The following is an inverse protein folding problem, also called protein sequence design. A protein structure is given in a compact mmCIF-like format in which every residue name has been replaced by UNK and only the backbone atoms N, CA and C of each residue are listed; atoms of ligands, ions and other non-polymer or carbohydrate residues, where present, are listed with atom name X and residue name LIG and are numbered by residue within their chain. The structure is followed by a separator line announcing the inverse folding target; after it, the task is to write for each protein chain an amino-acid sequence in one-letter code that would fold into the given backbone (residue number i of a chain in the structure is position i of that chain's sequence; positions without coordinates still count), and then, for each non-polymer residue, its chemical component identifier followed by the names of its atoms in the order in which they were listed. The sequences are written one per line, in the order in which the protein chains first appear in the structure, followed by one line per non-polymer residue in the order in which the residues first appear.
data_IF_442121102190
#
_entry.id   IF_442121102190
#
_cell.length_a   1.000
_cell.length_b   1.000
_cell.length_c   1.000
_cell.angle_alpha   90.00
_cell.angle_beta   90.00
_cell.angle_gamma   90.00
#
_symmetry.space_group_name_H-M   'P 1'
#
loop_
_entity.id
_entity.type
_entity.pdbx_description
1 polymer ?
#
# COMPACT_ATOMS: atom_id res chain seq x y z
N UNK A 1 -19.98 10.34 -7.16
CA UNK A 1 -19.23 11.30 -7.20
C UNK A 1 -18.26 10.83 -6.07
N UNK A 2 -17.00 11.24 -6.01
CA UNK A 2 -16.26 10.21 -4.97
C UNK A 2 -16.20 11.23 -3.56
N UNK A 3 -16.56 10.11 -2.97
CA UNK A 3 -16.96 10.35 -1.25
C UNK A 3 -15.83 10.38 -0.40
N UNK A 4 -15.72 11.53 0.15
CA UNK A 4 -14.20 11.65 1.06
C UNK A 4 -14.64 11.09 2.42
N UNK A 5 -14.02 9.84 2.88
CA UNK A 5 -13.93 9.18 3.99
C UNK A 5 -13.34 9.14 5.48
N UNK A 6 -13.16 10.56 5.19
CA UNK A 6 -11.94 11.05 6.33
C UNK A 6 -10.10 10.79 6.18
N UNK A 7 -9.52 10.67 7.11
CA UNK A 7 -7.96 10.94 7.07
C UNK A 7 -7.39 9.33 8.03
N UNK A 8 -8.37 8.10 8.28
CA UNK A 8 -7.93 6.95 7.95
C UNK A 8 -8.61 5.97 7.43
N UNK A 9 -8.12 4.82 7.25
CA UNK A 9 -8.90 3.80 6.77
C UNK A 9 -9.74 3.39 7.17
N UNK A 10 -10.91 3.25 6.87
CA UNK A 10 -12.81 2.27 7.51
C UNK A 10 -12.55 0.62 8.12
N UNK A 11 -12.72 0.77 9.24
CA UNK A 11 -12.48 -0.40 10.04
C UNK A 11 -12.32 -1.39 8.98
N UNK A 12 -13.42 -1.78 8.02
CA UNK A 12 -13.36 -3.12 7.32
C UNK A 12 -11.77 -3.08 6.18
N UNK A 13 -11.45 -2.07 5.61
CA UNK A 13 -10.52 -1.50 4.67
C UNK A 13 -9.49 -2.31 6.05
N UNK A 14 -8.81 -1.82 7.00
CA UNK A 14 -8.17 -2.01 7.90
C UNK A 14 -7.78 -3.58 8.42
N UNK A 15 -9.54 -3.71 8.83
CA UNK A 15 -9.23 -5.45 9.16
C UNK A 15 -8.65 -6.40 7.74
N UNK A 16 -8.93 -5.78 6.69
CA UNK A 16 -8.72 -6.46 5.67
C UNK A 16 -7.50 -6.77 4.86
N UNK A 17 -6.45 -5.52 5.26
CA UNK A 17 -5.32 -5.26 5.26
C UNK A 17 -4.39 -5.63 6.26
N UNK A 18 -4.94 -6.31 7.58
CA UNK A 18 -4.44 -7.08 8.52
C UNK A 18 -4.08 -8.30 8.12
N UNK A 19 -5.12 -8.80 7.20
CA UNK A 19 -5.19 -10.49 7.11
C UNK A 19 -4.54 -10.80 5.59
N UNK A 20 -5.05 -9.92 4.94
CA UNK A 20 -4.84 -10.29 3.91
C UNK A 20 -4.65 -8.84 2.73
N UNK A 21 -4.42 -8.72 1.45
CA UNK A 21 -3.97 -7.68 0.47
C UNK A 21 -4.59 -7.87 -0.85
N UNK A 22 -4.36 -6.57 -1.48
CA UNK A 22 -5.02 -6.31 -2.81
C UNK A 22 -3.95 -5.81 -3.75
N UNK A 23 -4.39 -5.75 -4.70
CA UNK A 23 -3.23 -5.24 -5.75
C UNK A 23 -3.65 -3.55 -5.96
N UNK A 24 -3.39 -2.72 -5.78
CA UNK A 24 -3.63 -1.53 -5.88
C UNK A 24 -2.49 -0.68 -6.76
N UNK A 25 -2.95 -0.16 -7.34
CA UNK A 25 -2.20 0.92 -8.01
C UNK A 25 -1.14 2.39 -7.70
N UNK A 26 -0.31 2.14 -7.16
CA UNK A 26 0.88 3.26 -6.48
C UNK A 26 1.07 4.60 -7.18
N UNK A 27 0.85 5.64 -6.84
CA UNK A 27 1.17 6.28 -7.63
C UNK A 27 2.15 7.34 -7.06
N UNK A 28 3.32 7.74 -7.78
CA UNK A 28 3.97 8.86 -6.86
C UNK A 28 4.14 10.28 -8.27
N UNK A 29 4.93 10.82 -8.00
CA UNK A 29 5.58 11.75 -8.77
C UNK A 29 6.68 12.25 -8.72
N UNK A 30 7.60 11.72 -10.00
CA UNK A 30 9.25 12.33 -10.31
C UNK A 30 9.41 12.95 -10.40
N UNK A 31 10.72 13.63 -10.32
CA UNK A 31 11.59 14.68 -10.79
C UNK A 31 10.80 15.75 -11.76
N UNK A 32 10.29 15.05 -13.14
CA UNK A 32 9.91 15.88 -14.18
C UNK A 32 8.59 16.04 -13.91
N UNK A 33 7.85 16.10 -12.57
CA UNK A 33 6.49 16.73 -12.81
C UNK A 33 6.03 15.64 -12.89
N UNK A 34 5.52 14.37 -14.04
CA UNK A 34 4.69 13.71 -14.33
C UNK A 34 4.73 12.26 -12.67
N UNK A 35 3.20 11.52 -13.28
CA UNK A 35 2.55 10.83 -12.16
C UNK A 35 3.59 9.39 -12.59
N UNK A 36 4.05 8.86 -12.28
CA UNK A 36 4.34 7.59 -12.02
C UNK A 36 3.51 6.38 -11.19
N UNK A 37 2.84 5.84 -12.08
CA UNK A 37 2.24 4.44 -11.65
C UNK A 37 2.80 3.46 -11.54
N UNK A 38 2.37 2.64 -10.68
CA UNK A 38 3.32 1.03 -10.52
C UNK A 38 1.75 0.21 -9.85
N UNK A 39 1.48 -1.15 -10.39
CA UNK A 39 0.75 -2.12 -9.33
C UNK A 39 1.57 -2.86 -8.80
N UNK A 40 1.48 -2.96 -7.50
CA UNK A 40 1.64 -3.54 -6.06
C UNK A 40 0.49 -4.09 -5.27
N UNK A 41 1.16 -5.02 -4.26
CA UNK A 41 0.25 -5.84 -3.96
C UNK A 41 0.72 -6.56 -2.25
N UNK A 42 2.00 -5.83 -2.03
CA UNK A 42 2.41 -5.84 -0.63
C UNK A 42 1.82 -5.26 0.00
N UNK A 43 1.25 -4.85 0.81
CA UNK A 43 0.43 -3.97 2.11
C UNK A 43 -0.22 -4.98 2.86
N UNK A 44 -0.07 -4.39 4.21
CA UNK A 44 -0.06 -4.60 5.58
C UNK A 44 -0.69 -3.25 6.36
N UNK A 45 -1.36 -3.30 6.97
CA UNK A 45 -2.35 -2.32 7.70
C UNK A 45 -1.40 -2.89 9.32
N UNK A 46 -1.17 -1.50 10.27
CA UNK A 46 -0.75 -1.42 11.48
C UNK A 46 -2.07 -1.03 12.12
N UNK A 47 -2.60 -0.29 11.74
CA UNK A 47 -3.60 0.32 12.02
C UNK A 47 -4.54 0.76 10.69
N UNK A 48 -5.70 2.14 11.28
CA UNK A 48 -6.16 2.48 10.90
C UNK A 48 -5.36 3.79 10.28
N UNK A 49 -4.57 4.19 10.60
CA UNK A 49 -3.74 5.21 10.12
C UNK A 49 -2.31 4.94 9.59
N UNK A 50 -1.62 3.47 9.17
CA UNK A 50 -0.78 3.41 9.17
C UNK A 50 -0.53 2.15 8.49
N UNK A 51 -0.23 2.36 7.15
CA UNK A 51 -0.22 0.91 6.41
C UNK A 51 1.55 1.13 5.87
N UNK A 52 1.86 -0.68 5.81
CA UNK A 52 3.21 -0.93 5.10
C UNK A 52 3.28 -1.25 4.19
N UNK A 53 4.45 -1.09 3.12
CA UNK A 53 4.04 -1.23 1.43
C UNK A 53 5.59 -1.79 1.55
N UNK A 54 5.82 -3.28 1.18
CA UNK A 54 7.02 -4.01 0.52
C UNK A 54 7.09 -3.49 -1.00
N UNK A 55 7.88 -3.08 -1.21
CA UNK A 55 8.91 -2.76 -2.67
C UNK A 55 10.31 -2.45 -2.91
N UNK A 56 10.23 -3.01 -4.02
CA UNK A 56 11.58 -3.42 -4.74
C UNK A 56 12.42 -1.71 -4.12
N UNK A 57 13.63 -1.94 -3.70
CA UNK A 57 14.27 -0.53 -3.17
C UNK A 57 14.90 0.39 -4.50
N UNK A 58 15.16 -0.55 -5.09
CA UNK A 58 15.51 0.28 -6.41
C UNK A 58 14.19 0.65 -7.47
N UNK A 59 13.26 0.51 -7.36
CA UNK A 59 12.09 1.00 -7.94
C UNK A 59 11.90 2.40 -8.41
N UNK A 60 11.57 3.35 -9.44
CA UNK A 60 11.32 4.64 -9.24
C UNK A 60 9.99 5.01 -7.86
N UNK A 61 9.23 4.44 -7.97
CA UNK A 61 8.08 4.21 -6.83
C UNK A 61 8.72 4.61 -5.15
N UNK A 62 10.18 3.59 -5.43
CA UNK A 62 10.60 3.50 -3.66
C UNK A 62 11.30 5.06 -3.67
N UNK A 63 11.89 5.34 -5.07
CA UNK A 63 13.43 6.58 -4.94
C UNK A 63 11.73 7.81 -4.64
N UNK A 64 10.96 7.80 -5.34
CA UNK A 64 10.15 9.28 -5.48
C UNK A 64 9.56 9.36 -3.68
N UNK A 65 9.05 8.01 -3.09
CA UNK A 65 8.94 8.23 -1.63
C UNK A 65 9.92 9.19 -1.52
N UNK A 66 11.41 8.52 -1.13
CA UNK A 66 12.75 8.38 -0.66
C UNK A 66 12.98 9.90 -0.56
N UNK A 67 12.48 10.38 -1.66
CA UNK A 67 13.39 11.81 -2.09
C UNK A 67 11.84 12.70 -2.00
N UNK A 68 10.16 12.49 -1.87
CA UNK A 68 9.89 13.71 -1.94
C UNK A 68 8.34 13.35 -0.29
N UNK A 69 8.52 11.96 -0.18
CA UNK A 69 7.66 11.62 1.17
C UNK A 69 5.84 11.43 0.10
N UNK A 70 5.63 11.98 -1.18
CA UNK A 70 4.12 12.19 -1.31
C UNK A 70 3.99 10.43 -1.98
N UNK A 71 2.89 9.84 -1.36
CA UNK A 71 2.35 8.45 -2.52
C UNK A 71 0.52 8.39 -2.44
N UNK A 72 0.15 8.23 -3.31
CA UNK A 72 -1.08 7.79 -3.62
C UNK A 72 -1.53 6.53 -3.87
N UNK A 73 -2.52 5.86 -3.01
CA UNK A 73 -2.57 4.26 -3.78
C UNK A 73 -4.49 4.25 -4.15
N UNK A 74 -4.55 3.75 -5.29
CA UNK A 74 -5.78 3.22 -5.70
C UNK A 74 -5.95 2.03 -5.61
N UNK A 75 -7.31 1.38 -5.08
CA UNK A 75 -7.39 0.16 -5.06
C UNK A 75 -9.22 -0.17 -5.79
N UNK A 76 -9.11 -1.26 -6.67
CA UNK A 76 -10.40 -1.69 -7.09
C UNK A 76 -10.46 -2.84 -6.54
N UNK A 77 -11.73 -3.51 -5.38
CA UNK A 77 -11.69 -4.88 -4.64
C UNK A 77 -12.99 -5.38 -4.68
N UNK A 78 -12.95 -6.67 -4.78
CA UNK A 78 -14.59 -7.49 -4.65
C UNK A 78 -15.12 -6.77 -3.75
N UNK A 79 -16.47 -7.20 -3.82
CA UNK A 79 -17.64 -6.30 -2.89
C UNK A 79 -17.59 -5.48 -2.93
N UNK A 80 -18.03 -4.24 -4.04
CA UNK A 80 -17.97 -3.39 -4.57
C UNK A 80 -17.08 -1.93 -3.58
N UNK A 81 -15.88 -2.25 -3.96
CA UNK A 81 -14.64 -1.54 -3.45
C UNK A 81 -13.68 -0.90 -4.30
N UNK A 82 -14.45 0.42 -4.29
CA UNK A 82 -13.14 1.08 -5.05
C UNK A 82 -12.72 2.39 -3.71
N UNK A 83 -11.50 2.58 -4.04
CA UNK A 83 -11.00 3.76 -2.92
C UNK A 83 -9.40 3.98 -3.18
N UNK A 84 -9.64 5.14 -3.01
CA UNK A 84 -8.10 5.91 -3.39
C UNK A 84 -7.92 6.46 -1.56
N UNK A 85 -6.21 6.86 -1.32
CA UNK A 85 -5.66 7.14 -0.31
C UNK A 85 -4.48 7.97 -0.88
N UNK A 86 -4.59 9.27 0.14
CA UNK A 86 -3.06 10.11 -0.21
C UNK A 86 -2.34 9.73 1.30
N UNK A 87 -1.08 9.34 1.23
CA UNK A 87 -0.11 9.23 2.10
C UNK A 87 1.17 9.92 2.22
N UNK A 88 1.71 10.03 3.53
CA UNK A 88 3.15 10.69 3.71
C UNK A 88 4.50 9.11 4.07
N UNK A 89 4.78 9.20 2.78
CA UNK A 89 5.48 7.76 3.18
C UNK A 89 7.39 8.49 3.00
N UNK A 90 7.65 6.83 4.12
CA UNK A 90 8.58 7.32 4.72
C UNK A 90 9.48 5.97 4.68
N UNK A 91 10.94 5.87 4.53
CA UNK A 91 11.68 4.76 4.24
C UNK A 91 11.65 4.02 5.86
N UNK A 92 10.95 2.91 6.54
CA UNK A 92 11.06 2.59 7.51
C UNK A 92 12.24 1.09 7.41
N UNK A 93 12.48 0.60 6.43
CA UNK A 93 13.24 -0.16 6.17
C UNK A 93 14.02 -0.65 4.62
N UNK A 94 15.06 -0.05 4.57
CA UNK A 94 15.89 -0.13 3.09
C UNK A 94 16.06 -1.72 2.26
N UNK A 95 16.13 -2.77 3.54
CA UNK A 95 16.83 -3.87 2.88
C UNK A 95 15.92 -5.27 3.94
N UNK A 96 14.61 -5.79 3.45
CA UNK A 96 13.97 -6.83 3.84
C UNK A 96 15.05 -7.57 4.74
N UNK A 97 14.90 -8.71 5.62
CA UNK A 97 15.24 -9.80 5.69
C UNK A 97 15.23 -11.04 5.26
N UNK A 98 13.93 -10.91 4.32
CA UNK A 98 13.56 -12.14 3.60
C UNK A 98 13.94 -11.94 2.49
N UNK A 99 14.92 -10.09 1.65
CA UNK A 99 15.22 -10.00 0.15
C UNK A 99 15.92 -8.65 0.55
N UNK A 100 17.40 -8.86 0.55
CA UNK A 100 18.01 -7.52 -0.18
C UNK A 100 17.55 -6.11 -1.14
N UNK A 101 16.54 -7.14 -1.89
CA UNK A 101 16.19 -6.16 -3.52
C UNK A 101 14.73 -5.87 -2.82
N UNK A 102 14.39 -5.67 -1.41
CA UNK A 102 13.02 -5.40 -0.99
C UNK A 102 13.40 -4.02 0.32
N UNK A 103 12.82 -3.09 0.57
CA UNK A 103 12.37 -2.27 1.46
C UNK A 103 11.13 -1.82 1.81
N UNK A 104 10.90 -1.45 2.71
CA UNK A 104 9.95 -1.32 3.94
C UNK A 104 9.66 0.22 3.29
N UNK A 105 8.30 0.57 3.21
CA UNK A 105 7.84 1.92 2.66
C UNK A 105 6.96 1.78 4.34
N UNK A 106 7.14 3.22 5.28
CA UNK A 106 5.41 3.46 5.83
C UNK A 106 4.57 4.35 5.43
N UNK A 107 3.86 4.21 5.37
CA UNK A 107 2.40 5.12 5.02
C UNK A 107 1.94 5.59 5.86
N UNK A 108 1.92 6.84 5.97
CA UNK A 108 0.73 7.76 6.97
C UNK A 108 -0.42 8.40 6.33
N UNK A 109 -1.20 7.76 6.33
CA UNK A 109 -2.79 8.08 5.90
C UNK A 109 -2.97 9.34 5.96
N UNK A 110 -3.45 10.49 5.04
CA UNK A 110 -3.69 11.50 4.93
C UNK A 110 -5.24 12.09 4.62
N UNK A 111 -5.40 11.55 3.68
CA UNK A 111 -6.59 11.19 2.76
C UNK A 111 -7.52 9.72 2.71
N UNK A 112 -8.85 9.64 2.80
CA UNK A 112 -9.02 8.38 1.88
C UNK A 112 -10.95 8.64 1.46
N UNK A 113 -10.75 8.33 0.21
CA UNK A 113 -11.73 8.51 -0.46
C UNK A 113 -12.58 7.60 -0.91
N UNK A 114 -13.79 7.42 -1.20
CA UNK A 114 -14.45 6.30 -1.83
C UNK A 114 -14.69 6.70 -3.50
N UNK A 115 -14.28 5.63 -4.07
CA UNK A 115 -14.47 6.00 -5.74
C UNK A 115 -15.70 5.15 -6.73
N UNK A 116 -16.54 4.44 -5.46
CA UNK A 116 -17.94 4.20 -5.95
C UNK A 116 -18.38 4.82 -6.41
N UNK A 117 -18.75 4.89 -7.51
CA UNK A 117 -20.27 5.81 -7.66
C UNK A 117 -21.64 5.41 -8.04
N UNK A 118 -22.40 5.97 -8.04
CA UNK A 118 -23.74 5.74 -6.96
C UNK A 118 -24.09 4.48 -8.38
N UNK A 119 -24.01 4.78 -9.06
CA UNK A 119 -24.85 3.93 -10.91
C UNK A 119 -24.13 2.50 -11.10
N UNK A 120 -23.15 2.17 -10.78
CA UNK A 120 -22.55 1.44 -10.75
C UNK A 120 -21.90 0.39 -9.40
N UNK A 121 -21.81 -1.14 -10.00
CA UNK A 121 -21.43 -1.84 -8.62
C UNK A 121 -19.65 -2.46 -9.31
N UNK A 122 -18.64 -2.58 -8.30
CA UNK A 122 -17.96 -3.44 -8.53
C UNK A 122 -17.23 -4.86 -8.46
N UNK A 123 -18.01 -5.17 -9.44
CA UNK A 123 -18.12 -6.55 -9.30
C UNK A 123 -16.56 -7.67 -8.56
N UNK A 124 -16.06 -7.40 -9.54
CA UNK A 124 -14.80 -7.75 -9.16
C UNK A 124 -13.73 -7.05 -9.35
N UNK A 125 -12.10 -7.28 -8.59
CA UNK A 125 -11.18 -7.00 -8.37
C UNK A 125 -9.90 -7.12 -9.13
N UNK A 126 -8.78 -6.52 -9.03
CA UNK A 126 -7.83 -6.93 -9.90
C UNK A 126 -7.34 -8.25 -9.47
N UNK A 127 -7.38 -9.69 -10.14
CA UNK A 127 -6.95 -10.91 -9.91
C UNK A 127 -5.57 -11.24 -10.82
N UNK A 128 -4.52 -11.92 -9.73
CA UNK A 128 -3.48 -12.40 -10.09
C UNK A 128 -3.35 -13.85 -9.92
N UNK A 129 -2.34 -14.24 -10.78
CA UNK A 129 -2.08 -15.35 -10.56
C UNK A 129 -0.45 -15.54 -10.52
N UNK A 130 0.48 -15.90 -9.28
CA UNK A 130 1.84 -15.90 -9.49
C UNK A 130 1.91 -16.85 -10.46
N UNK A 131 3.56 -16.84 -11.14
CA UNK A 131 3.52 -17.92 -11.86
C UNK A 131 4.44 -19.09 -11.45
N UNK A 132 4.54 -19.01 -10.59
CA UNK A 132 5.19 -20.33 -9.62
C UNK A 132 4.93 -20.68 -8.41
N UNK A 133 4.88 -21.85 -7.69
CA UNK A 133 5.20 -21.48 -6.38
C UNK A 133 6.27 -20.99 -5.25
N UNK A 134 7.67 -21.25 -5.94
CA UNK A 134 8.79 -20.20 -5.30
C UNK A 134 8.00 -19.08 -5.11
N UNK A 135 7.67 -18.63 -6.25
CA UNK A 135 7.20 -16.79 -5.82
C UNK A 135 6.13 -16.68 -5.20
N UNK A 136 4.90 -17.34 -4.56
CA UNK A 136 3.96 -17.94 -3.36
C UNK A 136 4.76 -18.00 -2.00
N UNK A 137 5.59 -18.75 -2.37
CA UNK A 137 6.41 -18.88 -1.02
C UNK A 137 7.08 -17.57 -0.67
N UNK A 138 8.05 -16.71 -1.97
CA UNK A 138 8.19 -15.61 -1.50
C UNK A 138 7.73 -14.37 -1.00
N UNK A 139 6.35 -14.28 -1.74
CA UNK A 139 5.53 -13.38 -1.13
C UNK A 139 5.01 -13.58 0.39
N UNK A 140 4.91 -14.41 0.51
CA UNK A 140 4.36 -14.95 1.88
C UNK A 140 5.51 -14.89 2.94
N UNK A 141 6.68 -15.07 3.00
CA UNK A 141 7.67 -14.45 3.36
C UNK A 141 7.68 -12.62 3.59
N UNK A 142 8.03 -11.91 2.40
CA UNK A 142 7.71 -10.52 2.69
C UNK A 142 6.65 -10.42 3.31
N UNK A 143 5.29 -11.16 3.27
CA UNK A 143 3.97 -10.32 4.28
C UNK A 143 4.53 -10.97 5.34
N UNK A 144 5.10 -12.21 5.89
CA UNK A 144 5.19 -12.20 7.61
C UNK A 144 6.09 -11.17 8.11
N UNK A 145 6.99 -10.90 6.88
CA UNK A 145 7.72 -9.57 7.59
C UNK A 145 7.65 -8.31 8.21
N UNK A 146 6.39 -7.92 6.98
CA UNK A 146 5.85 -6.93 7.37
C UNK A 146 4.70 -7.12 8.55
N UNK A 147 3.87 -8.31 8.78
CA UNK A 147 2.91 -8.33 9.99
C UNK A 147 4.06 -8.46 10.82
N UNK A 148 5.12 -8.60 11.00
CA UNK A 148 5.94 -8.92 12.31
C UNK A 148 5.81 -7.44 12.99
N UNK A 149 5.80 -6.04 12.24
CA UNK A 149 5.49 -5.26 12.81
C UNK A 149 4.60 -4.39 13.21
N UNK A 150 4.51 -3.80 14.62
CA UNK A 150 3.00 -3.38 15.22
C UNK A 150 3.70 -1.91 15.53
N UNK A 151 2.84 -1.15 15.99
CA UNK A 151 2.52 0.27 15.99
C UNK A 151 3.85 0.88 17.16
N UNK A 152 4.36 0.12 18.10
CA UNK A 152 5.14 0.44 19.51
C UNK A 152 6.91 0.59 18.57
N UNK A 153 6.62 -0.16 17.35
CA UNK A 153 7.91 -0.40 16.91
C UNK A 153 8.23 0.67 15.49
N UNK A 154 7.15 1.45 15.40
CA UNK A 154 7.57 2.30 14.38
C UNK A 154 7.34 4.13 15.02
N UNK A 155 6.09 4.01 16.11
CA UNK A 155 5.78 5.49 16.35
C UNK A 155 6.78 6.21 16.27
N UNK A 156 8.06 6.14 17.10
CA UNK A 156 9.15 7.32 16.93
C UNK A 156 9.69 7.90 15.48
N UNK A 157 9.09 6.89 14.18
CA UNK A 157 9.24 7.63 12.67
C UNK A 157 8.16 8.72 12.42
N UNK A 158 6.98 8.67 13.27
CA UNK A 158 5.93 9.62 12.94
C UNK A 158 6.40 10.62 13.11
N UNK A 159 6.09 11.71 12.71
CA UNK A 159 6.45 13.37 13.21
C UNK A 159 4.65 14.15 13.49
#
# INVERSE_FOLDING_TARGET
MAEYLGDCLPSHLTNFFKEKTMTGIVSTVDADGYPRGAPMSLFYAINDKIILLAAQNQSQTYKNVQKRGKIALTFVGDGDVAFSLQAEGLILKEKMESSKHMGILLLVCKSVKSNVAVDVEVQEGIKLKLRSPEWESFVEKLLEELRSFNYDKVKNLIK
#
